data_IF_812192573044
#
_entry.id   IF_812192573044
#
_cell.length_a   1.000
_cell.length_b   1.000
_cell.length_c   1.000
_cell.angle_alpha   90.00
_cell.angle_beta   90.00
_cell.angle_gamma   90.00
#
_symmetry.space_group_name_H-M   'P 1'
#
loop_
_entity.id
_entity.type
_entity.pdbx_description
1 polymer ?
#
# COMPACT_ATOMS: atom_id res chain seq x y z
N UNK A 1 26.88 8.02 43.41
CA UNK A 1 25.73 9.38 42.99
C UNK A 1 25.43 8.94 41.21
N UNK A 2 24.47 9.23 40.91
CA UNK A 2 23.35 7.98 39.44
C UNK A 2 23.60 8.66 38.34
N UNK A 3 23.25 7.47 37.50
CA UNK A 3 23.30 7.58 36.23
C UNK A 3 22.80 8.22 35.40
N UNK A 4 23.64 9.07 34.59
CA UNK A 4 23.27 10.00 33.15
C UNK A 4 22.62 9.15 32.04
N UNK A 5 21.90 8.82 31.94
CA UNK A 5 20.82 8.17 31.19
C UNK A 5 20.75 9.56 30.04
N UNK A 6 21.86 9.65 28.57
CA UNK A 6 21.53 10.91 27.76
C UNK A 6 20.69 10.39 26.55
N UNK A 7 19.59 11.25 26.74
CA UNK A 7 18.91 11.06 25.68
C UNK A 7 18.64 10.79 24.38
N UNK A 8 18.14 10.13 23.99
CA UNK A 8 17.52 9.65 22.23
C UNK A 8 17.51 10.75 21.31
N UNK A 9 18.01 12.05 21.69
CA UNK A 9 17.50 13.61 20.77
C UNK A 9 18.15 13.38 19.18
N UNK A 10 17.27 12.50 18.50
CA UNK A 10 17.54 12.50 17.09
C UNK A 10 15.72 12.41 16.40
N UNK A 11 15.31 13.26 16.76
CA UNK A 11 14.07 13.01 15.84
C UNK A 11 14.38 12.91 14.36
N UNK A 12 15.10 11.84 14.32
CA UNK A 12 14.84 11.44 12.56
C UNK A 12 13.37 11.11 12.09
N UNK A 13 12.74 12.12 11.37
CA UNK A 13 11.45 11.61 10.92
C UNK A 13 11.66 10.90 9.73
N UNK A 14 11.38 9.69 10.31
CA UNK A 14 11.20 8.53 9.40
C UNK A 14 10.46 8.82 8.01
N UNK A 15 11.26 9.22 7.19
CA UNK A 15 10.78 9.45 5.73
C UNK A 15 9.71 8.67 5.41
N UNK A 16 8.35 9.37 5.61
CA UNK A 16 6.88 8.47 5.23
C UNK A 16 7.13 8.17 3.70
N UNK A 17 7.38 7.32 3.49
CA UNK A 17 7.56 6.32 2.25
C UNK A 17 6.44 6.26 1.83
N UNK A 18 5.83 6.80 0.76
CA UNK A 18 4.38 6.34 0.64
C UNK A 18 4.16 5.15 0.27
N UNK A 19 3.57 4.30 1.27
CA UNK A 19 3.18 2.91 1.09
C UNK A 19 3.01 2.57 0.04
N UNK A 20 3.70 1.96 -0.61
CA UNK A 20 3.93 1.44 -2.09
C UNK A 20 2.17 1.36 -2.48
N UNK A 21 1.90 2.46 -2.97
CA UNK A 21 0.14 2.25 -3.08
C UNK A 21 0.42 2.10 -4.79
N UNK A 22 -0.52 0.31 -5.12
CA UNK A 22 -0.32 0.26 -6.38
C UNK A 22 -1.10 1.14 -7.06
N UNK A 23 -0.32 1.83 -8.16
CA UNK A 23 -1.10 2.83 -9.16
C UNK A 23 -1.85 2.29 -9.58
N UNK A 24 -3.16 3.15 -9.94
CA UNK A 24 -3.65 2.83 -11.34
C UNK A 24 -3.65 1.86 -12.29
N UNK A 25 -2.46 2.14 -12.96
CA UNK A 25 -1.82 1.07 -14.34
C UNK A 25 -1.68 -0.39 -13.47
N UNK A 26 -1.10 -0.63 -11.85
CA UNK A 26 -0.98 -2.16 -12.09
C UNK A 26 -2.63 -2.88 -11.70
N UNK A 27 -3.18 -2.26 -10.94
CA UNK A 27 -4.84 -2.27 -10.93
C UNK A 27 -5.17 -2.70 -12.23
N UNK A 28 -5.33 -1.84 -13.23
CA UNK A 28 -5.86 -2.54 -14.47
C UNK A 28 -5.17 -3.27 -15.18
N UNK A 29 -3.61 -3.13 -15.62
CA UNK A 29 -3.19 -4.71 -15.67
C UNK A 29 -3.30 -5.40 -15.10
N UNK A 30 -3.62 -5.78 -13.63
CA UNK A 30 -3.81 -7.23 -12.79
C UNK A 30 -5.46 -7.54 -13.17
N UNK A 31 -6.22 -6.23 -13.55
CA UNK A 31 -7.73 -7.05 -13.86
C UNK A 31 -7.80 -7.25 -15.43
N UNK A 32 -6.98 -6.82 -16.29
CA UNK A 32 -6.87 -6.83 -17.73
C UNK A 32 -6.44 -8.27 -17.76
N UNK A 33 -5.06 -8.70 -16.87
CA UNK A 33 -4.60 -9.89 -16.92
C UNK A 33 -5.35 -11.29 -16.43
N UNK A 34 -6.45 -10.66 -16.10
CA UNK A 34 -7.15 -11.82 -15.19
C UNK A 34 -8.57 -11.84 -15.59
N UNK A 35 -8.92 -11.37 -16.75
CA UNK A 35 -9.78 -11.19 -17.50
C UNK A 35 -11.21 -10.55 -16.63
N UNK A 36 -10.92 -9.50 -15.86
CA UNK A 36 -11.71 -9.31 -15.12
C UNK A 36 -11.77 -9.71 -13.73
N UNK A 37 -11.41 -10.58 -13.34
CA UNK A 37 -11.34 -11.57 -11.85
C UNK A 37 -11.05 -10.78 -10.45
N UNK A 38 -11.64 -9.92 -9.94
CA UNK A 38 -11.35 -8.83 -9.17
C UNK A 38 -10.62 -9.91 -7.70
N UNK A 39 -11.11 -11.28 -7.35
CA UNK A 39 -9.84 -11.93 -6.39
C UNK A 39 -8.92 -12.10 -7.16
N UNK A 40 -8.55 -12.47 -8.42
CA UNK A 40 -7.00 -13.24 -9.26
C UNK A 40 -6.43 -12.15 -9.34
N UNK A 41 -6.92 -10.88 -9.72
CA UNK A 41 -6.43 -9.60 -9.76
C UNK A 41 -5.43 -9.14 -8.43
N UNK A 42 -6.57 -9.13 -7.65
CA UNK A 42 -5.73 -9.28 -5.53
C UNK A 42 -4.52 -9.61 -5.62
N UNK A 43 -5.09 -11.02 -5.69
CA UNK A 43 -4.02 -12.26 -5.73
C UNK A 43 -2.60 -11.92 -6.40
N UNK A 44 -2.83 -11.37 -7.00
CA UNK A 44 -1.33 -11.38 -7.96
C UNK A 44 -0.47 -9.56 -7.77
N UNK A 45 -1.78 -9.04 -7.21
CA UNK A 45 -1.32 -7.81 -6.48
C UNK A 45 -0.73 -8.20 -4.73
N UNK A 46 -0.94 -9.54 -4.50
CA UNK A 46 -0.71 -9.28 -2.86
C UNK A 46 -1.63 -8.73 -1.91
N UNK A 47 -2.99 -8.37 -2.34
CA UNK A 47 -3.82 -7.50 -1.48
C UNK A 47 -4.98 -8.49 -1.05
N UNK A 48 -5.67 -8.15 -0.29
CA UNK A 48 -6.87 -9.11 0.00
C UNK A 48 -7.62 -8.37 -0.97
N UNK A 49 -9.06 -8.85 -1.55
CA UNK A 49 -10.00 -8.62 -2.39
C UNK A 49 -10.57 -7.05 -2.02
N UNK A 50 -10.81 -7.19 -0.29
CA UNK A 50 -11.23 -6.13 0.22
C UNK A 50 -10.81 -4.44 0.15
N UNK A 51 -9.14 -4.95 -0.30
CA UNK A 51 -8.14 -3.70 -0.12
C UNK A 51 -8.34 -3.06 -1.59
N UNK A 52 -8.02 -4.31 -2.50
CA UNK A 52 -8.70 -4.02 -3.90
C UNK A 52 -9.73 -3.43 -4.47
N UNK A 53 -10.80 -3.82 -3.69
CA UNK A 53 -12.06 -3.06 -3.91
C UNK A 53 -12.01 -1.51 -3.18
N UNK A 54 -11.09 -1.71 -2.37
CA UNK A 54 -11.50 0.02 -1.62
C UNK A 54 -10.24 0.56 -2.70
N UNK A 55 -8.98 0.24 -2.77
CA UNK A 55 -8.93 1.22 -4.42
C UNK A 55 -8.76 1.59 -5.13
N UNK A 56 -9.92 0.42 -5.84
CA UNK A 56 -10.82 0.49 -7.06
C UNK A 56 -11.73 2.29 -7.16
N UNK A 57 -12.59 1.86 -5.98
CA UNK A 57 -13.06 2.76 -5.29
C UNK A 57 -12.88 4.53 -5.58
N UNK A 58 -11.50 4.51 -4.45
CA UNK A 58 -10.61 5.02 -4.14
C UNK A 58 -10.09 6.03 -4.54
N UNK A 59 -9.82 5.46 -6.49
CA UNK A 59 -9.18 5.74 -7.73
C UNK A 59 -10.03 6.31 -8.81
N UNK A 60 -11.58 6.29 -8.11
CA UNK A 60 -13.07 6.59 -9.21
C UNK A 60 -12.66 5.68 -10.52
N UNK A 61 -12.29 4.95 -10.07
CA UNK A 61 -11.94 3.78 -11.74
C UNK A 61 -13.68 3.23 -11.92
N UNK A 62 -14.34 3.93 -12.48
CA UNK A 62 -15.50 3.23 -12.74
C UNK A 62 -15.52 2.52 -14.47
#
# INVERSE_FOLDING_TARGET
APAQLAAPGAGAVRPYLPAQSHDRQQIEQALAQTHGNKSRAAQLLGLTLRQLNYRIKRLEMT
#
